data_IF_881714747178
#
_entry.id   IF_881714747178
#
_cell.length_a   1.000
_cell.length_b   1.000
_cell.length_c   1.000
_cell.angle_alpha   90.00
_cell.angle_beta   90.00
_cell.angle_gamma   90.00
#
_symmetry.space_group_name_H-M   'P 1'
#
loop_
_entity.id
_entity.type
_entity.pdbx_description
1 polymer ?
#
# COMPACT_ATOMS: atom_id res chain seq x y z
N UNK A 1 -21.12 12.06 2.47
CA UNK A 1 -19.86 11.65 2.17
C UNK A 1 -18.48 11.59 2.83
N UNK A 2 -18.18 10.06 2.54
CA UNK A 2 -16.52 10.05 3.14
C UNK A 2 -15.46 10.21 2.68
N UNK A 3 -14.82 10.73 2.85
CA UNK A 3 -13.60 11.00 2.33
C UNK A 3 -12.51 10.36 3.20
N UNK A 4 -12.01 10.05 2.50
CA UNK A 4 -10.59 8.45 2.57
C UNK A 4 -9.17 9.23 2.70
N UNK A 5 -8.39 8.70 3.21
CA UNK A 5 -6.78 9.23 2.92
C UNK A 5 -6.04 7.64 2.76
N UNK A 6 -5.35 7.31 1.75
CA UNK A 6 -4.68 6.06 1.74
C UNK A 6 -3.29 6.39 1.76
N UNK A 7 -2.40 5.38 2.69
CA UNK A 7 -0.79 5.47 2.23
C UNK A 7 -0.49 4.35 1.42
N UNK A 8 0.27 3.89 0.25
CA UNK A 8 0.45 2.86 -0.89
C UNK A 8 1.90 3.03 -0.33
N UNK A 9 2.94 1.47 -0.08
CA UNK A 9 4.26 1.13 -0.41
C UNK A 9 3.96 -0.16 -1.15
N UNK A 10 5.17 -0.40 -1.81
CA UNK A 10 5.17 -1.84 -2.12
C UNK A 10 6.07 -2.88 -1.08
N UNK A 11 5.92 -4.11 -0.90
CA UNK A 11 6.50 -4.93 -0.05
C UNK A 11 7.33 -5.70 -0.70
N UNK A 12 8.50 -6.40 -0.45
CA UNK A 12 9.22 -7.61 -0.79
C UNK A 12 9.49 -8.61 0.44
N UNK A 13 9.36 -10.02 -0.12
CA UNK A 13 10.42 -10.97 0.98
C UNK A 13 12.07 -10.32 0.84
N UNK A 14 12.75 -11.16 1.72
CA UNK A 14 14.17 -10.41 1.50
C UNK A 14 14.87 -10.86 -0.08
N UNK A 15 14.63 -11.95 -0.74
CA UNK A 15 14.76 -12.43 -1.46
C UNK A 15 14.19 -12.57 -2.78
N UNK A 16 13.09 -11.63 -2.75
CA UNK A 16 12.13 -10.77 -3.82
C UNK A 16 11.39 -12.07 -4.16
N UNK A 17 11.33 -13.19 -3.73
CA UNK A 17 10.22 -14.32 -4.14
C UNK A 17 8.84 -14.43 -3.60
N UNK A 18 8.66 -13.28 -3.21
CA UNK A 18 7.11 -12.87 -3.14
C UNK A 18 7.04 -11.25 -2.47
N UNK A 19 6.69 -10.57 -3.92
CA UNK A 19 6.01 -9.73 -3.51
C UNK A 19 4.78 -8.64 -3.33
N UNK A 20 3.98 -7.71 -3.13
CA UNK A 20 3.45 -7.03 -3.42
C UNK A 20 2.56 -5.36 -2.85
N UNK A 21 1.94 -5.28 -2.15
CA UNK A 21 1.52 -3.69 -1.77
C UNK A 21 0.78 -3.90 -0.30
N UNK A 22 1.48 -2.84 0.46
CA UNK A 22 0.46 -2.44 1.41
C UNK A 22 -0.39 -0.88 1.71
N UNK A 23 -1.27 -1.25 1.99
CA UNK A 23 -2.46 -0.26 2.02
C UNK A 23 -2.75 0.08 3.57
N UNK A 24 -2.53 1.01 4.31
CA UNK A 24 -3.06 1.96 4.78
C UNK A 24 -4.35 2.82 4.45
N UNK A 25 -5.79 2.46 5.11
CA UNK A 25 -6.46 3.37 4.53
C UNK A 25 -7.81 3.90 5.62
N UNK A 26 -8.26 5.39 6.01
CA UNK A 26 -8.93 5.70 7.14
C UNK A 26 -9.48 7.23 6.46
N UNK A 27 -10.60 7.53 7.77
CA UNK A 27 -11.54 8.75 7.03
C UNK A 27 -10.28 10.53 7.46
N UNK A 28 -10.17 11.02 6.21
CA UNK A 28 -9.42 12.11 5.96
C UNK A 28 -9.66 12.96 7.50
N UNK A 29 -10.71 12.89 8.54
CA UNK A 29 -11.15 13.87 9.29
C UNK A 29 -10.03 13.45 10.46
N UNK A 30 -9.24 12.12 10.29
CA UNK A 30 -8.49 11.78 11.47
C UNK A 30 -6.84 12.15 11.08
N UNK A 31 -6.39 12.57 9.67
CA UNK A 31 -5.22 13.20 9.15
C UNK A 31 -4.41 13.77 10.20
N UNK A 32 -4.93 14.75 10.12
CA UNK A 32 -4.23 16.05 11.25
C UNK A 32 -3.44 15.32 12.13
N UNK A 33 -4.79 14.91 13.23
CA UNK A 33 -4.10 14.17 14.81
C UNK A 33 -3.46 12.89 13.97
N UNK A 34 -3.41 12.45 13.26
CA UNK A 34 -2.50 11.29 12.61
C UNK A 34 -1.07 11.96 12.61
N UNK A 35 -1.62 13.24 11.56
CA UNK A 35 0.62 13.51 11.18
C UNK A 35 1.11 14.53 12.69
N UNK A 36 -0.14 15.12 13.41
CA UNK A 36 0.80 15.40 14.42
C UNK A 36 1.64 14.84 15.58
N UNK A 37 0.75 13.48 15.47
CA UNK A 37 1.26 12.54 16.29
C UNK A 37 2.17 11.89 16.03
N UNK A 38 2.70 11.49 14.72
CA UNK A 38 3.56 10.95 13.93
C UNK A 38 4.43 11.87 14.05
N UNK A 39 4.50 13.09 14.04
CA UNK A 39 5.24 14.06 13.68
C UNK A 39 6.08 14.36 15.14
N UNK A 40 5.18 14.21 16.11
CA UNK A 40 5.71 14.80 17.48
C UNK A 40 6.82 12.91 17.73
N UNK A 41 6.11 11.97 17.61
CA UNK A 41 7.05 10.69 17.83
C UNK A 41 8.52 10.90 16.93
N UNK A 42 8.20 11.07 16.10
CA UNK A 42 9.72 11.07 14.95
C UNK A 42 10.31 12.09 15.44
N UNK A 43 10.25 13.48 15.96
CA UNK A 43 11.37 14.41 16.80
C UNK A 43 11.55 13.91 18.11
N UNK A 44 10.88 13.47 18.96
CA UNK A 44 10.90 12.75 20.19
C UNK A 44 12.47 11.29 19.73
N UNK A 45 12.04 10.76 18.65
CA UNK A 45 12.78 9.53 18.37
C UNK A 45 14.33 10.22 17.75
N UNK A 46 14.34 11.08 17.27
CA UNK A 46 15.58 11.51 16.22
C UNK A 46 16.10 10.85 15.41
N UNK A 47 14.86 10.23 14.59
CA UNK A 47 14.82 9.29 13.14
C UNK A 47 14.41 10.81 12.27
N UNK A 48 14.94 10.67 10.94
CA UNK A 48 14.36 11.10 9.63
C UNK A 48 13.10 10.95 9.02
N UNK A 49 13.17 9.30 9.25
CA UNK A 49 11.50 8.94 8.72
C UNK A 49 11.31 7.42 9.76
N UNK A 50 9.76 7.02 9.82
CA UNK A 50 9.68 5.65 10.08
C UNK A 50 9.69 4.73 9.41
N UNK A 51 10.98 3.99 8.89
CA UNK A 51 11.60 3.04 7.66
C UNK A 51 11.67 2.06 8.38
N UNK A 52 10.95 0.62 7.69
CA UNK A 52 11.31 -0.25 8.61
C UNK A 52 12.78 -0.87 7.95
N UNK A 53 13.13 -0.58 6.99
CA UNK A 53 14.59 -0.91 7.09
C UNK A 53 15.30 -0.16 7.75
N UNK A 54 15.53 0.85 8.31
CA UNK A 54 16.21 1.76 9.26
C UNK A 54 15.98 1.21 10.89
N UNK A 55 14.63 0.18 11.24
CA UNK A 55 14.65 -0.23 12.36
C UNK A 55 15.86 -0.85 13.11
N UNK A 56 16.09 -0.15 14.43
CA UNK A 56 17.03 -0.57 15.43
C UNK A 56 16.65 -0.88 16.80
N UNK A 57 16.93 -1.82 17.21
CA UNK A 57 16.88 -2.10 18.68
C UNK A 57 16.72 -0.72 19.41
N UNK A 58 17.63 0.06 19.43
CA UNK A 58 17.71 1.16 20.65
C UNK A 58 16.40 2.03 20.43
N UNK A 59 15.73 1.85 19.36
CA UNK A 59 14.40 2.45 18.97
C UNK A 59 13.11 1.39 18.95
N UNK A 60 13.32 0.77 19.31
CA UNK A 60 12.34 -0.40 19.34
C UNK A 60 10.84 0.76 20.15
N UNK A 61 11.15 1.14 20.89
CA UNK A 61 9.78 1.72 21.79
C UNK A 61 9.01 2.91 20.42
N UNK A 62 10.04 3.36 20.16
CA UNK A 62 9.41 4.53 19.10
C UNK A 62 8.18 3.91 18.20
N UNK A 63 9.04 2.96 17.33
CA UNK A 63 8.36 1.75 16.35
C UNK A 63 7.17 1.37 16.79
N UNK A 64 7.19 0.54 17.97
CA UNK A 64 5.70 0.23 18.45
C UNK A 64 4.97 1.29 18.88
N UNK A 65 4.86 2.50 19.24
CA UNK A 65 4.52 3.54 19.81
C UNK A 65 3.71 3.87 17.95
N UNK A 66 4.21 4.03 17.39
CA UNK A 66 4.21 4.48 15.79
C UNK A 66 2.94 3.41 15.58
N UNK A 67 3.16 1.88 15.41
CA UNK A 67 2.62 1.13 14.86
C UNK A 67 1.29 1.11 16.08
N UNK A 68 1.60 1.44 16.93
CA UNK A 68 0.09 2.33 18.23
C UNK A 68 -0.71 3.36 17.64
N UNK A 69 -0.15 4.26 16.49
CA UNK A 69 -0.73 5.05 16.50
C UNK A 69 -1.58 4.67 15.08
N UNK A 70 -1.00 3.73 14.43
CA UNK A 70 -1.73 2.92 13.22
C UNK A 70 -2.74 2.12 13.55
N UNK A 71 -2.34 1.57 14.64
CA UNK A 71 -3.61 0.83 14.83
C UNK A 71 -4.54 1.85 15.63
N UNK A 72 -4.78 2.65 16.69
CA UNK A 72 -5.15 3.81 16.93
C UNK A 72 -6.57 4.40 15.74
N UNK A 73 -5.96 4.48 14.52
CA UNK A 73 -6.60 4.91 13.16
C UNK A 73 -7.99 3.90 12.48
N UNK A 74 -7.10 2.52 12.82
CA UNK A 74 -7.81 1.76 12.20
C UNK A 74 -8.79 1.78 13.54
N UNK A 75 -9.07 1.66 14.70
CA UNK A 75 -9.81 1.24 15.49
C UNK A 75 -11.26 2.33 15.66
N UNK A 76 -10.68 3.29 15.19
CA UNK A 76 -11.95 4.88 14.86
C UNK A 76 -12.73 4.83 14.65
N UNK A 77 -12.90 4.46 13.30
CA UNK A 77 -13.39 4.58 11.65
C UNK A 77 -14.21 3.04 11.15
N UNK A 78 -15.16 2.40 11.20
CA UNK A 78 -15.68 1.54 9.88
C UNK A 78 -15.28 1.42 8.77
N UNK A 79 -14.86 2.68 8.27
CA UNK A 79 -14.56 2.77 6.92
C UNK A 79 -12.82 2.59 6.84
N UNK A 80 -11.74 2.64 8.29
CA UNK A 80 -10.68 2.44 7.90
C UNK A 80 -10.24 0.68 7.91
N UNK A 81 -8.85 0.66 7.16
CA UNK A 81 -8.46 -0.98 7.09
C UNK A 81 -6.61 -0.30 6.46
N UNK A 82 -6.64 -1.64 7.32
CA UNK A 82 -4.87 -2.01 6.62
C UNK A 82 -4.90 -3.40 6.14
N UNK A 83 -4.07 -3.19 5.14
CA UNK A 83 -4.11 -4.16 4.41
C UNK A 83 -2.82 -4.61 3.24
N UNK A 84 -1.81 -5.98 4.03
CA UNK A 84 -0.61 -6.16 3.20
C UNK A 84 -1.09 -7.47 2.23
N UNK A 85 -0.75 -7.34 0.68
CA UNK A 85 -0.78 -8.59 0.09
C UNK A 85 0.71 -8.91 -0.27
N UNK A 86 0.81 -10.21 -0.31
CA UNK A 86 1.90 -10.83 -1.13
C UNK A 86 1.43 -11.30 -2.30
N UNK A 87 2.27 -11.23 -3.40
CA UNK A 87 1.63 -12.12 -4.40
C UNK A 87 3.31 -13.31 -4.84
N UNK A 88 2.88 -14.61 -5.46
CA UNK A 88 3.81 -15.26 -5.94
C UNK A 88 4.02 -14.81 -7.28
N UNK A 89 5.33 -15.02 -7.83
CA UNK A 89 6.14 -14.37 -9.18
C UNK A 89 4.97 -14.57 -9.93
N UNK A 90 4.10 -15.76 -10.19
CA UNK A 90 3.52 -16.28 -11.36
C UNK A 90 2.67 -15.15 -11.21
N UNK A 91 1.89 -15.07 -10.23
CA UNK A 91 0.78 -13.89 -10.33
C UNK A 91 1.05 -12.81 -10.51
N UNK A 92 2.21 -12.16 -9.92
CA UNK A 92 2.49 -11.05 -10.17
C UNK A 92 2.84 -10.40 -11.28
N UNK A 93 3.43 -11.60 -12.43
CA UNK A 93 3.83 -11.56 -13.61
C UNK A 93 2.73 -11.02 -14.40
N UNK A 94 1.51 -12.24 -14.25
CA UNK A 94 0.42 -12.20 -15.16
C UNK A 94 -0.78 -10.96 -14.54
N UNK A 95 -0.31 -10.11 -13.38
CA UNK A 95 -1.22 -9.07 -13.45
C UNK A 95 -0.46 -8.23 -13.48
N UNK A 96 1.05 -7.88 -13.36
CA UNK A 96 1.24 -7.06 -14.34
C UNK A 96 0.95 -6.92 -15.84
N UNK A 97 1.31 -7.97 -16.62
CA UNK A 97 0.76 -8.06 -17.79
C UNK A 97 -0.35 -7.42 -18.12
N UNK A 98 -1.28 -7.89 -17.57
CA UNK A 98 -2.81 -7.38 -17.62
C UNK A 98 -3.29 -5.83 -17.13
N UNK A 99 -2.47 -5.58 -15.98
CA UNK A 99 -2.17 -3.58 -15.72
C UNK A 99 -1.91 -2.94 -16.84
N UNK A 100 -0.35 -3.66 -17.73
CA UNK A 100 -0.24 -3.05 -18.47
C UNK A 100 -0.97 -2.40 -19.74
N UNK A 101 -1.75 -3.83 -20.06
CA UNK A 101 -2.46 -4.08 -21.51
C UNK A 101 -3.49 -3.41 -20.83
N UNK A 102 -4.06 -3.18 -20.35
CA UNK A 102 -5.09 -2.46 -19.76
C UNK A 102 -5.02 -1.23 -20.00
N UNK A 103 -4.24 -0.05 -19.48
CA UNK A 103 -3.40 0.95 -19.68
C UNK A 103 -3.15 0.98 -20.58
N UNK A 104 -2.22 0.81 -21.15
CA UNK A 104 -1.47 1.05 -22.36
C UNK A 104 -2.77 1.35 -23.72
N UNK A 105 -3.70 0.01 -23.28
CA UNK A 105 -4.70 0.22 -24.59
C UNK A 105 -5.36 1.38 -24.49
N UNK A 106 -6.42 0.99 -23.37
CA UNK A 106 -7.10 2.68 -23.24
C UNK A 106 -6.07 4.29 -23.44
N UNK A 107 -4.93 4.22 -23.27
CA UNK A 107 -4.13 5.02 -23.29
C UNK A 107 -3.65 5.71 -24.62
N UNK A 108 -3.33 5.10 -25.55
CA UNK A 108 -3.45 4.39 -27.01
C UNK A 108 -4.23 4.78 -27.50
N UNK A 109 -6.05 4.04 -27.19
CA UNK A 109 -6.96 4.63 -27.91
C UNK A 109 -7.36 6.03 -27.55
N UNK A 110 -7.32 6.56 -26.55
CA UNK A 110 -7.18 8.18 -26.18
C UNK A 110 -6.18 9.36 -27.14
N UNK A 111 -5.46 8.46 -27.51
CA UNK A 111 -4.18 9.18 -28.26
C UNK A 111 -3.63 10.10 -27.33
N UNK A 112 -3.00 9.36 -26.51
CA UNK A 112 -2.13 9.67 -25.48
C UNK A 112 -0.22 8.84 -25.83
N UNK A 113 0.44 9.52 -26.82
CA UNK A 113 1.45 8.86 -27.03
C UNK A 113 3.18 8.79 -25.90
N UNK A 114 2.91 9.95 -24.86
CA UNK A 114 4.15 9.89 -24.11
C UNK A 114 4.48 8.45 -23.39
N UNK A 115 5.06 7.63 -24.36
CA UNK A 115 5.89 6.53 -23.85
C UNK A 115 6.32 6.43 -22.18
N UNK A 116 6.85 7.65 -22.09
CA UNK A 116 6.96 8.08 -19.98
C UNK A 116 6.02 8.05 -19.35
N UNK A 117 5.21 8.42 -19.78
CA UNK A 117 4.17 8.56 -19.10
C UNK A 117 3.20 7.71 -18.78
N UNK A 118 2.72 6.95 -19.75
CA UNK A 118 2.54 5.38 -19.95
C UNK A 118 3.28 4.21 -19.56
N UNK A 119 4.78 4.17 -19.75
CA UNK A 119 4.65 3.39 -18.60
C UNK A 119 4.77 3.70 -17.07
N UNK A 120 4.77 4.48 -16.31
CA UNK A 120 4.51 5.41 -15.29
C UNK A 120 2.87 4.72 -15.01
N UNK A 121 1.91 5.20 -15.78
CA UNK A 121 0.36 4.72 -15.70
C UNK A 121 0.55 3.04 -15.45
N UNK A 122 1.35 2.42 -15.93
CA UNK A 122 1.32 0.93 -16.15
C UNK A 122 1.55 0.25 -14.83
N UNK A 123 2.86 0.79 -14.17
CA UNK A 123 3.38 0.72 -13.01
C UNK A 123 2.51 1.14 -12.29
N UNK A 124 1.74 2.24 -11.75
CA UNK A 124 1.01 2.73 -10.77
C UNK A 124 -0.41 1.75 -11.48
N UNK A 125 -1.18 1.62 -12.06
CA UNK A 125 -2.06 0.69 -11.73
C UNK A 125 -2.35 -0.33 -11.43
N UNK A 126 -0.91 -1.48 -11.03
CA UNK A 126 -1.13 -2.85 -9.90
C UNK A 126 -1.43 -2.38 -8.45
N UNK A 127 -1.02 -1.44 -7.65
CA UNK A 127 -1.21 -0.94 -6.29
C UNK A 127 -2.57 -0.62 -6.33
N UNK A 128 -3.00 0.56 -7.61
CA UNK A 128 -4.37 1.08 -7.47
C UNK A 128 -5.80 -0.39 -7.70
N UNK A 129 -5.13 -1.14 -8.81
CA UNK A 129 -6.43 -1.95 -9.12
C UNK A 129 -6.16 -2.72 -7.57
N UNK A 130 -5.13 -3.28 -7.37
CA UNK A 130 -4.92 -4.36 -5.39
C UNK A 130 -5.80 -3.60 -4.78
N UNK A 131 -5.53 -1.73 -4.11
CA UNK A 131 -6.40 -1.32 -3.70
C UNK A 131 -8.13 -1.36 -3.91
N UNK A 132 -8.25 -1.10 -4.90
CA UNK A 132 -10.22 -1.48 -5.31
C UNK A 132 -10.63 -3.14 -4.71
N UNK A 133 -9.98 -3.32 -5.20
CA UNK A 133 -9.96 -5.05 -5.15
C UNK A 133 -10.31 -6.04 -3.75
N UNK A 134 -8.92 -4.75 -2.36
CA UNK A 134 -9.00 -5.37 -1.17
C UNK A 134 -9.58 -4.53 -0.21
N UNK A 135 -10.10 -3.01 -0.49
CA UNK A 135 -11.32 -2.34 0.01
C UNK A 135 -12.38 -3.39 0.17
N UNK A 136 -12.34 -3.19 2.06
CA UNK A 136 -14.20 -3.59 2.36
C UNK A 136 -14.93 -2.92 1.56
N UNK A 137 -15.95 -4.11 1.22
CA UNK A 137 -17.12 -3.09 -0.18
C UNK A 137 -17.82 -2.74 0.94
N UNK A 138 -17.93 -0.95 1.14
CA UNK A 138 -18.94 -0.08 1.64
C UNK A 138 -20.14 0.35 0.53
N UNK A 139 -21.43 0.29 1.46
CA UNK A 139 -22.46 0.92 0.57
C UNK A 139 -22.74 1.59 0.16
N UNK A 140 -22.02 3.11 0.69
CA UNK A 140 -22.14 4.43 0.57
C UNK A 140 -20.86 5.16 -0.72
N UNK A 141 -21.21 6.08 -1.09
CA UNK A 141 -19.77 6.52 -2.16
C UNK A 141 -18.94 7.51 -1.24
N UNK A 142 -17.65 6.86 -1.39
CA UNK A 142 -16.71 6.81 -0.83
C UNK A 142 -15.50 7.48 -1.80
N UNK A 143 -14.79 8.58 -1.92
CA UNK A 143 -13.70 9.11 -2.06
C UNK A 143 -12.74 9.05 -1.30
N UNK A 144 -11.66 9.28 -2.22
CA UNK A 144 -10.10 8.93 -1.48
C UNK A 144 -9.24 9.63 -2.15
N UNK A 145 -7.89 10.04 -1.43
CA UNK A 145 -6.83 10.72 -1.55
C UNK A 145 -5.95 9.58 -1.49
N UNK A 146 -5.00 9.51 -2.69
CA UNK A 146 -3.76 8.61 -2.54
C UNK A 146 -2.36 8.74 -1.94
N UNK A 147 -1.79 9.05 -1.11
CA UNK A 147 -0.39 8.83 -1.35
C UNK A 147 0.61 7.46 -1.47
N UNK A 148 1.27 7.67 -2.79
CA UNK A 148 2.28 6.08 -3.71
C UNK A 148 3.49 6.64 -2.95
N UNK A 149 4.27 5.93 -2.79
CA UNK A 149 5.77 6.39 -2.62
C UNK A 149 6.52 6.65 -3.69
N UNK A 150 7.97 7.53 -3.78
CA UNK A 150 8.31 8.00 -5.23
C UNK A 150 9.13 6.85 -5.58
N UNK A 151 8.93 6.48 -6.98
CA UNK A 151 10.27 6.08 -7.67
C UNK A 151 10.78 6.19 -8.75
N UNK A 152 11.63 6.00 -9.34
CA UNK A 152 12.12 7.14 -10.91
C UNK A 152 11.39 7.08 -11.97
N UNK A 153 10.66 5.72 -12.14
CA UNK A 153 9.57 5.69 -12.90
C UNK A 153 8.44 6.41 -12.62
N UNK A 154 7.96 6.58 -11.28
CA UNK A 154 6.41 6.84 -10.24
C UNK A 154 6.51 8.51 -10.92
N UNK A 155 7.86 8.95 -10.57
CA UNK A 155 8.08 10.58 -10.55
C UNK A 155 7.97 11.04 -12.15
N UNK A 156 7.53 10.18 -13.20
CA UNK A 156 6.89 10.83 -14.41
C UNK A 156 5.41 11.34 -14.27
N UNK A 157 4.86 10.68 -13.49
CA UNK A 157 3.42 10.90 -13.11
C UNK A 157 3.12 12.72 -12.97
N UNK A 158 4.36 12.79 -11.77
CA UNK A 158 4.28 14.18 -11.19
C UNK A 158 4.20 15.50 -12.23
N UNK A 159 3.32 16.21 -11.67
CA UNK A 159 2.06 17.25 -12.45
C UNK A 159 3.48 17.64 -13.91
N UNK A 160 2.84 17.46 -14.85
CA UNK A 160 3.14 18.18 -16.20
C UNK A 160 1.96 17.75 -17.25
N UNK A 161 2.03 18.77 -18.04
CA UNK A 161 1.08 19.20 -19.19
C UNK A 161 1.28 17.50 -20.15
N UNK A 162 -0.02 17.07 -20.37
CA UNK A 162 0.10 15.80 -21.78
C UNK A 162 -0.25 16.66 -22.81
N UNK A 163 -0.08 16.63 -24.24
CA UNK A 163 -0.79 16.85 -25.05
C UNK A 163 -1.20 15.54 -25.95
N UNK A 164 -2.62 15.83 -26.24
CA UNK A 164 -3.61 14.97 -26.62
C UNK A 164 -4.52 15.67 -27.84
N UNK A 165 -4.55 15.16 -28.80
CA UNK A 165 -5.13 15.48 -30.50
C UNK A 165 -4.39 16.75 -30.15
N UNK A 166 -3.36 17.40 -30.51
CA UNK A 166 -3.26 18.80 -30.21
C UNK A 166 -3.44 19.53 -28.92
N UNK A 167 -4.43 19.01 -28.07
CA UNK A 167 -4.91 19.48 -26.76
C UNK A 167 -4.03 19.28 -25.58
N UNK A 168 -3.83 20.28 -24.76
CA UNK A 168 -3.18 20.10 -23.63
C UNK A 168 -4.19 19.65 -22.34
N UNK A 169 -3.98 18.96 -21.71
CA UNK A 169 -4.81 18.30 -20.61
C UNK A 169 -3.63 17.88 -19.38
N UNK A 170 -4.04 18.04 -18.56
CA UNK A 170 -3.81 17.31 -17.03
C UNK A 170 -3.45 16.21 -17.20
N UNK A 171 -2.01 15.47 -16.70
CA UNK A 171 -1.69 14.25 -16.48
C UNK A 171 -2.52 13.20 -15.63
N UNK A 172 -3.20 13.96 -14.82
CA UNK A 172 -3.66 13.18 -13.15
C UNK A 172 -5.05 12.51 -14.21
N UNK A 173 -5.62 13.41 -15.42
CA UNK A 173 -7.00 13.43 -16.02
C UNK A 173 -7.16 11.77 -16.45
N UNK A 174 -6.16 11.23 -17.18
CA UNK A 174 -6.69 9.93 -17.76
C UNK A 174 -6.02 8.96 -16.22
N UNK A 175 -5.64 9.28 -15.75
CA UNK A 175 -4.98 8.16 -14.78
C UNK A 175 -6.32 7.95 -13.34
N UNK A 176 -6.14 9.49 -13.23
CA UNK A 176 -8.31 9.21 -12.25
C UNK A 176 -9.27 8.07 -13.05
N UNK A 177 -9.44 8.52 -14.43
CA UNK A 177 -9.88 8.50 -15.26
C UNK A 177 -10.36 6.89 -15.34
N UNK A 178 -8.96 6.48 -15.66
CA UNK A 178 -9.16 4.88 -16.00
C UNK A 178 -9.46 4.10 -14.98
N UNK A 179 -8.67 4.56 -13.59
CA UNK A 179 -8.99 3.67 -12.31
C UNK A 179 -10.36 4.04 -11.86
N UNK A 180 -11.25 4.94 -11.97
CA UNK A 180 -12.75 5.09 -11.52
C UNK A 180 -13.16 4.11 -12.59
N UNK A 181 -12.84 4.09 -14.00
CA UNK A 181 -13.32 3.24 -14.47
C UNK A 181 -13.25 2.01 -14.72
N UNK A 182 -12.13 1.28 -14.20
CA UNK A 182 -12.05 0.14 -13.54
C UNK A 182 -12.67 -0.61 -12.25
N UNK A 183 -12.66 0.14 -11.16
CA UNK A 183 -13.04 0.48 -10.04
C UNK A 183 -14.35 0.20 -10.25
N UNK A 184 -15.21 1.45 -11.27
CA UNK A 184 -17.02 1.29 -11.31
C UNK A 184 -17.53 0.03 -11.75
N UNK A 185 -16.70 -0.63 -13.23
CA UNK A 185 -17.18 -2.24 -13.78
C UNK A 185 -16.57 -3.19 -12.74
N UNK A 186 -15.82 -3.17 -12.02
CA UNK A 186 -15.11 -4.71 -11.18
C UNK A 186 -15.13 -4.02 -9.83
N UNK A 187 -14.96 -3.44 -9.10
CA UNK A 187 -15.31 -3.22 -7.83
C UNK A 187 -16.27 -1.71 -7.72
N UNK A 188 -17.62 -2.03 -7.63
CA UNK A 188 -18.76 -0.54 -7.59
C UNK A 188 -18.86 -0.13 -6.35
N UNK A 189 -18.46 -1.07 -5.24
CA UNK A 189 -17.98 -0.04 -3.86
C UNK A 189 -17.36 0.17 -3.51
N UNK A 190 -15.93 0.27 -4.23
CA UNK A 190 -14.61 0.68 -3.92
C UNK A 190 -14.19 2.32 -4.15
N UNK A 191 -13.28 2.78 -3.42
CA UNK A 191 -13.43 4.20 -3.25
C UNK A 191 -12.83 4.73 -5.05
N UNK A 192 -13.92 5.88 -5.16
CA UNK A 192 -13.85 6.85 -6.32
C UNK A 192 -12.27 7.53 -6.07
N UNK A 193 -11.42 7.63 -6.82
CA UNK A 193 -10.29 9.13 -6.26
C UNK A 193 -10.75 10.11 -7.23
N UNK A 194 -10.69 11.04 -6.47
CA UNK A 194 -10.83 12.87 -6.69
C UNK A 194 -9.82 13.14 -7.56
N UNK A 195 -10.02 13.94 -8.65
CA UNK A 195 -9.27 14.74 -9.38
C UNK A 195 -7.83 14.93 -8.73
N UNK A 196 -7.34 15.14 -9.41
CA UNK A 196 -5.94 15.49 -8.54
C UNK A 196 -5.08 14.82 -7.41
N UNK A 197 -6.11 13.84 -7.07
CA UNK A 197 -5.75 12.99 -5.56
C UNK A 197 -4.72 12.18 -5.35
N UNK A 198 -3.98 12.11 -6.75
CA UNK A 198 -2.87 11.04 -6.54
C UNK A 198 -1.68 11.83 -6.27
N UNK A 199 -1.09 11.39 -5.19
CA UNK A 199 0.39 12.47 -4.81
C UNK A 199 1.96 11.45 -5.11
N UNK A 200 2.38 11.26 -5.93
CA UNK A 200 3.57 10.51 -5.77
C UNK A 200 4.84 11.35 -4.94
N UNK A 201 5.09 10.77 -3.74
CA UNK A 201 5.99 11.49 -2.70
C UNK A 201 7.34 10.38 -2.53
N UNK A 202 8.03 11.39 -1.56
CA UNK A 202 9.15 10.44 -1.28
C UNK A 202 8.72 10.01 0.28
N UNK A 203 8.66 8.56 1.05
CA UNK A 203 8.39 8.17 1.79
C UNK A 203 8.59 9.34 3.07
N UNK A 204 9.70 10.30 3.22
CA UNK A 204 9.98 10.96 4.60
C UNK A 204 8.62 12.39 4.36
N UNK A 205 8.11 12.18 3.09
CA UNK A 205 7.10 13.27 3.11
C UNK A 205 5.44 13.47 3.31
N UNK A 206 5.30 11.96 3.74
CA UNK A 206 4.08 11.11 4.07
C UNK A 206 3.93 9.95 4.74
N UNK A 207 3.58 10.25 6.03
CA UNK A 207 3.03 9.76 7.12
C UNK A 207 2.23 8.17 6.83
N UNK A 208 1.85 8.25 5.83
CA UNK A 208 0.89 7.65 5.29
C UNK A 208 1.79 6.24 4.68
N UNK A 209 2.53 6.86 4.19
CA UNK A 209 3.55 5.68 3.36
C UNK A 209 4.40 5.03 4.30
N UNK A 210 5.05 5.92 5.28
CA UNK A 210 5.35 5.49 6.35
C UNK A 210 4.92 4.22 7.39
N UNK A 211 3.42 4.66 7.12
CA UNK A 211 2.90 3.61 7.47
C UNK A 211 2.58 2.25 6.98
N UNK A 212 2.22 2.09 5.64
CA UNK A 212 2.44 1.12 4.70
C UNK A 212 3.54 0.34 4.87
N UNK A 213 4.63 0.74 4.54
CA UNK A 213 6.24 0.44 5.05
C UNK A 213 5.73 -0.28 6.46
N UNK A 214 6.04 0.08 7.11
CA UNK A 214 6.39 -0.03 8.51
C UNK A 214 5.29 -1.31 8.56
N UNK A 215 3.94 -1.27 8.35
CA UNK A 215 3.27 -2.33 8.68
C UNK A 215 2.90 -3.72 7.55
N UNK A 216 3.61 -3.51 6.36
CA UNK A 216 4.25 -4.58 5.36
C UNK A 216 5.60 -5.16 5.74
N UNK A 217 5.89 -4.47 6.17
CA UNK A 217 7.54 -5.33 6.59
C UNK A 217 7.18 -6.01 8.14
N UNK A 218 6.97 -5.19 8.71
CA UNK A 218 6.59 -5.81 10.05
C UNK A 218 5.71 -7.55 10.08
N UNK A 219 4.46 -7.14 9.11
CA UNK A 219 3.67 -8.50 9.22
C UNK A 219 4.79 -9.05 8.40
N UNK A 220 4.95 -8.97 7.40
CA UNK A 220 5.89 -9.91 6.65
C UNK A 220 7.07 -10.56 7.74
N UNK A 221 7.59 -9.84 8.46
CA UNK A 221 8.44 -10.68 9.63
C UNK A 221 8.04 -11.27 10.45
N UNK A 222 6.56 -10.94 11.13
CA UNK A 222 5.73 -11.81 11.98
C UNK A 222 5.62 -13.20 11.15
N UNK A 223 4.92 -13.13 9.55
CA UNK A 223 4.85 -14.17 9.18
C UNK A 223 5.87 -15.42 9.22
N UNK A 224 7.07 -14.58 8.97
CA UNK A 224 8.19 -15.45 8.63
C UNK A 224 8.73 -16.16 10.41
N UNK A 225 8.72 -15.32 11.61
CA UNK A 225 8.75 -16.05 12.52
C UNK A 225 7.63 -16.87 13.17
N UNK A 226 6.38 -16.66 12.77
CA UNK A 226 5.55 -18.11 12.67
C UNK A 226 5.85 -19.29 11.98
N UNK A 227 6.09 -19.52 11.24
CA UNK A 227 6.90 -20.35 10.29
C UNK A 227 8.09 -20.67 10.86
N UNK A 228 8.78 -20.53 11.28
CA UNK A 228 9.80 -20.94 12.20
C UNK A 228 11.38 -20.30 11.91
N UNK A 229 11.25 -19.26 11.09
CA UNK A 229 12.43 -18.35 10.51
C UNK A 229 12.91 -17.67 11.94
N UNK A 230 14.29 -17.86 11.86
CA UNK A 230 15.13 -17.32 13.31
C UNK A 230 15.85 -16.18 12.79
N UNK A 231 15.63 -14.98 13.20
CA UNK A 231 16.59 -13.96 12.51
C UNK A 231 16.76 -12.55 13.86
N UNK A 232 17.54 -12.16 14.10
CA UNK A 232 17.40 -11.42 15.45
C UNK A 232 16.53 -10.04 15.06
N UNK A 233 16.77 -9.51 13.95
CA UNK A 233 16.05 -8.87 13.42
C UNK A 233 14.33 -8.93 12.85
N UNK A 234 14.11 -9.65 12.68
CA UNK A 234 12.64 -9.92 12.03
C UNK A 234 12.39 -10.50 13.19
N UNK A 235 12.75 -11.26 14.40
CA UNK A 235 11.75 -11.37 15.47
C UNK A 235 11.90 -10.21 16.69
N UNK A 236 12.69 -9.50 16.35
CA UNK A 236 12.07 -8.22 17.54
C UNK A 236 11.53 -7.06 16.09
N UNK A 237 11.06 -7.35 14.93
CA UNK A 237 9.74 -7.04 14.02
C UNK A 237 8.69 -7.54 14.20
N UNK A 238 8.99 -8.43 14.30
CA UNK A 238 7.25 -9.59 14.65
C UNK A 238 7.12 -9.34 15.98
N UNK A 239 7.94 -9.44 17.17
CA UNK A 239 7.44 -9.11 18.51
C UNK A 239 6.86 -7.82 18.44
N UNK A 240 7.03 -6.85 18.08
CA UNK A 240 6.73 -5.43 18.10
C UNK A 240 5.11 -5.42 17.47
N UNK A 241 5.28 -5.96 16.14
CA UNK A 241 3.71 -6.42 15.58
C UNK A 241 2.88 -7.06 16.57
N UNK A 242 3.21 -8.18 16.99
CA UNK A 242 2.18 -8.98 17.68
C UNK A 242 2.03 -8.04 19.23
N UNK A 243 2.88 -7.51 19.98
CA UNK A 243 2.55 -6.89 20.65
C UNK A 243 1.48 -5.83 20.45
N UNK A 244 1.68 -5.22 19.23
CA UNK A 244 0.40 -4.13 19.03
C UNK A 244 -1.32 -5.12 17.87
N UNK A 245 -0.90 -5.76 17.33
CA UNK A 245 -2.15 -6.26 16.50
C UNK A 245 -2.34 -7.54 16.93
N UNK A 246 -1.51 -8.36 17.72
CA UNK A 246 -1.69 -9.66 17.52
C UNK A 246 -3.29 -10.13 18.50
N UNK A 247 -3.89 -9.28 18.95
CA UNK A 247 -5.57 -9.88 19.65
C UNK A 247 -6.14 -9.79 18.32
N UNK A 248 -5.56 -8.91 17.03
CA UNK A 248 -6.75 -8.82 15.65
C UNK A 248 -6.50 -10.17 14.77
N UNK A 249 -5.46 -10.95 15.18
CA UNK A 249 -4.65 -12.00 14.33
C UNK A 249 -5.21 -13.35 14.08
N UNK A 250 -5.71 -13.75 12.96
CA UNK A 250 -6.14 -14.92 13.09
C UNK A 250 -4.89 -15.87 12.18
N UNK A 251 -4.29 -16.53 12.92
CA UNK A 251 -2.72 -17.16 12.66
C UNK A 251 -2.60 -18.93 12.37
N UNK A 252 -3.99 -19.12 12.20
CA UNK A 252 -4.17 -20.69 11.91
C UNK A 252 -4.27 -20.77 11.00
N UNK A 253 -4.39 -20.02 9.71
CA UNK A 253 -4.26 -20.18 8.48
C UNK A 253 -3.43 -19.74 7.94
N UNK A 254 -2.18 -19.53 8.61
CA UNK A 254 -0.85 -19.38 7.67
C UNK A 254 -0.04 -20.21 7.28
N UNK A 255 -0.09 -21.09 7.95
CA UNK A 255 0.66 -22.41 7.49
C UNK A 255 0.07 -22.84 6.26
N UNK A 256 -1.22 -22.79 6.28
CA UNK A 256 -1.35 -23.48 4.89
C UNK A 256 -1.61 -22.94 3.75
N UNK A 257 -1.14 -21.69 3.74
CA UNK A 257 -1.24 -20.10 2.66
C UNK A 257 0.13 -19.85 2.75
N UNK A 258 1.48 -19.97 3.29
CA UNK A 258 2.54 -19.56 2.93
C UNK A 258 3.12 -20.77 3.60
N UNK A 259 4.77 -20.65 3.15
CA UNK A 259 6.06 -21.22 3.69
C UNK A 259 7.07 -20.90 3.69
N UNK A 260 8.28 -21.44 4.52
CA UNK A 260 9.41 -20.91 4.24
C UNK A 260 10.03 -21.80 2.76
N UNK A 261 10.86 -20.86 1.85
CA UNK A 261 11.69 -21.66 1.14
C UNK A 261 12.76 -21.46 0.98
N UNK A 262 14.18 -21.33 1.04
CA UNK A 262 15.44 -21.02 1.05
C UNK A 262 14.94 -19.58 2.57
N UNK A 263 14.67 -20.20 3.03
CA UNK A 263 14.34 -19.00 4.40
C UNK A 263 14.04 -17.63 4.10
N UNK A 264 13.42 -17.56 2.36
CA UNK A 264 11.74 -16.25 2.54
C UNK A 264 10.61 -17.15 2.71
N UNK A 265 9.48 -15.72 2.81
CA UNK A 265 8.56 -16.57 2.56
C UNK A 265 7.81 -16.61 0.95
N UNK A 266 6.96 -17.88 1.16
CA UNK A 266 6.70 -18.35 -0.08
C UNK A 266 4.82 -18.64 0.07
N UNK A 267 4.30 -18.41 -1.11
CA UNK A 267 2.63 -18.69 -1.09
C UNK A 267 3.30 -20.33 -1.91
N UNK A 268 2.43 -21.26 -1.35
CA UNK A 268 2.03 -22.47 -1.17
C UNK A 268 1.48 -22.48 -2.32
N UNK A 269 0.51 -21.84 -3.25
CA UNK A 269 -0.21 -21.92 -4.45
C UNK A 269 0.01 -20.72 -5.52
N UNK A 270 -0.50 -20.75 -6.08
CA UNK A 270 -0.66 -19.23 -7.21
C UNK A 270 -1.84 -18.52 -6.48
N UNK A 271 -1.55 -17.34 -7.02
CA UNK A 271 -1.97 -16.66 -5.97
C UNK A 271 -1.73 -15.16 -5.42
N UNK A 272 -2.55 -14.93 -4.12
CA UNK A 272 -1.70 -13.72 -3.32
C UNK A 272 -2.42 -14.47 -2.03
N UNK A 273 -1.88 -13.93 -1.07
CA UNK A 273 -1.41 -14.17 0.53
C UNK A 273 -1.88 -12.47 1.07
N UNK A 274 -2.86 -12.39 2.03
CA UNK A 274 -3.75 -10.88 2.24
C UNK A 274 -3.57 -11.50 3.52
N UNK A 275 -3.36 -10.07 4.18
CA UNK A 275 -3.18 -10.03 5.87
C UNK A 275 -4.00 -8.30 5.95
N UNK A 276 -4.88 -8.82 5.71
CA UNK A 276 -6.16 -7.44 6.44
C UNK A 276 -6.47 -7.53 8.44
N UNK A 277 -6.78 -6.22 8.68
CA UNK A 277 -6.74 -5.58 9.53
C UNK A 277 -8.51 -4.47 9.11
N UNK A 278 -9.16 -4.74 9.49
CA UNK A 278 -10.37 -3.46 9.44
C UNK A 278 -11.01 -3.54 10.68
N UNK A 279 -12.15 -2.55 10.89
CA UNK A 279 -13.03 -2.25 12.33
C UNK A 279 -13.62 -3.43 12.61
N UNK A 280 -13.83 -3.56 13.52
CA UNK A 280 -14.85 -4.72 14.07
C UNK A 280 -15.90 -4.20 14.49
#
# INVERSE_FOLDING_TARGET
MIKLVTGIDDIGTMNGKSEGWTFLSFDEQYLQEFNDKAQILLEKSKLKSFHAKEFKRKKTDFYKEFLQLIRSVIDKDQNSFICCTLSDEAWKNDFKCFCSSVISKSFNEAGIEDGGFVEAAEKLAQPMFTYSRRFPQYPDVILTRIDVDRDSILSRIDSSKLIVNDNEISKDTPIFASFNAYSAKQFPHAPKIERTAIRVLSDENSFLIQAADMFGNFSTAFVAKILGKNSKSNNLKAECFEKVFGDLLDTSKIPNMVELSDDDVVLKKEGAFNFTIAYQ
#
